data_IF_773101847311
#
_entry.id   IF_773101847311
#
_cell.length_a   1.000
_cell.length_b   1.000
_cell.length_c   1.000
_cell.angle_alpha   90.00
_cell.angle_beta   90.00
_cell.angle_gamma   90.00
#
_symmetry.space_group_name_H-M   'P 1'
#
loop_
_entity.id
_entity.type
_entity.pdbx_description
1 polymer ?
#
# COMPACT_ATOMS: atom_id res chain seq x y z
N UNK A 1 -11.07 36.07 35.30
CA UNK A 1 -12.68 35.55 35.52
C UNK A 1 -11.89 34.73 34.35
N UNK A 2 -11.89 33.08 34.45
CA UNK A 2 -12.09 32.04 33.97
C UNK A 2 -11.99 31.65 32.51
N UNK A 3 -10.71 31.72 32.30
CA UNK A 3 -10.77 30.84 31.02
C UNK A 3 -11.47 29.69 30.64
N UNK A 4 -12.04 29.09 29.63
CA UNK A 4 -12.58 27.88 29.30
C UNK A 4 -11.38 27.22 28.58
N UNK A 5 -11.01 26.26 29.57
CA UNK A 5 -10.37 25.10 28.63
C UNK A 5 -11.78 24.68 28.20
N UNK A 6 -11.61 24.27 26.57
CA UNK A 6 -12.26 23.30 25.93
C UNK A 6 -11.29 21.78 26.02
N UNK A 7 -12.27 21.27 26.44
CA UNK A 7 -11.80 19.36 26.72
C UNK A 7 -11.40 18.80 25.30
N UNK A 8 -10.23 18.40 24.98
CA UNK A 8 -10.21 17.31 24.26
C UNK A 8 -11.30 16.02 25.05
N UNK A 9 -12.14 15.74 24.14
CA UNK A 9 -12.70 14.52 24.16
C UNK A 9 -12.22 13.57 23.88
N UNK A 10 -10.85 12.79 24.10
CA UNK A 10 -10.53 11.26 23.95
C UNK A 10 -11.91 10.59 23.38
N UNK A 11 -12.84 10.45 22.18
CA UNK A 11 -13.23 9.13 21.82
C UNK A 11 -12.34 8.35 21.81
N UNK A 12 -12.35 7.13 22.49
CA UNK A 12 -11.53 6.00 22.62
C UNK A 12 -12.86 5.52 21.86
N UNK A 13 -12.65 4.62 20.53
CA UNK A 13 -12.98 3.82 19.97
C UNK A 13 -12.24 2.38 20.53
N UNK A 14 -12.05 1.61 21.53
CA UNK A 14 -11.53 0.08 21.24
C UNK A 14 -12.78 -0.68 20.74
N UNK A 15 -12.45 -0.22 19.17
CA UNK A 15 -13.20 -1.98 18.71
C UNK A 15 -12.32 -2.93 18.78
N UNK A 16 -12.61 -3.60 20.00
CA UNK A 16 -11.85 -4.88 20.39
C UNK A 16 -11.74 -6.07 19.41
N UNK A 17 -10.89 -5.95 18.25
CA UNK A 17 -10.81 -6.65 17.36
C UNK A 17 -9.97 -7.91 17.49
N UNK A 18 -9.88 -9.31 17.67
CA UNK A 18 -8.76 -9.87 18.02
C UNK A 18 -7.74 -9.62 17.77
N UNK A 19 -6.79 -9.66 18.62
CA UNK A 19 -5.72 -9.46 18.02
C UNK A 19 -5.19 -10.93 17.29
N UNK A 20 -4.54 -10.75 15.98
CA UNK A 20 -4.03 -11.50 15.51
C UNK A 20 -3.13 -12.40 15.87
N UNK A 21 -3.06 -13.01 16.93
CA UNK A 21 -2.16 -13.79 17.34
C UNK A 21 -1.61 -14.88 16.40
N UNK A 22 -0.29 -14.48 16.35
CA UNK A 22 1.18 -14.92 14.85
C UNK A 22 1.26 -16.13 15.38
N UNK A 23 1.00 -17.59 15.04
CA UNK A 23 1.26 -18.63 15.02
C UNK A 23 2.41 -19.15 14.03
N UNK A 24 3.68 -18.95 14.57
CA UNK A 24 4.96 -19.07 13.87
C UNK A 24 5.03 -21.07 13.97
N UNK A 25 4.20 -21.40 13.01
CA UNK A 25 4.55 -23.02 12.18
C UNK A 25 5.65 -22.91 10.80
N UNK A 26 6.95 -23.22 11.30
CA UNK A 26 7.46 -23.83 10.48
C UNK A 26 7.29 -24.69 9.77
N UNK A 27 6.52 -24.90 8.86
CA UNK A 27 5.84 -25.72 8.03
C UNK A 27 7.07 -27.05 6.79
N UNK A 28 7.17 -27.67 7.43
CA UNK A 28 8.03 -28.84 6.56
C UNK A 28 7.79 -28.45 5.15
N UNK A 29 8.63 -29.04 4.57
CA UNK A 29 8.71 -28.66 2.99
C UNK A 29 7.87 -29.42 2.13
N UNK A 30 6.56 -28.95 2.62
CA UNK A 30 5.15 -29.09 1.24
C UNK A 30 5.43 -28.23 0.34
N UNK A 31 5.28 -28.44 -0.84
CA UNK A 31 5.27 -27.84 -2.15
C UNK A 31 4.64 -26.80 -1.87
N UNK A 32 5.23 -25.47 -1.60
CA UNK A 32 4.51 -24.25 -2.36
C UNK A 32 3.70 -23.89 -3.15
N UNK A 33 1.94 -23.55 -2.83
CA UNK A 33 1.72 -23.24 -4.41
C UNK A 33 1.91 -21.71 -4.34
N UNK A 34 3.32 -21.37 -5.12
CA UNK A 34 3.20 -20.05 -5.47
C UNK A 34 2.08 -19.64 -6.25
N UNK A 35 1.62 -20.30 -7.07
CA UNK A 35 0.21 -19.98 -7.70
C UNK A 35 -0.87 -18.97 -6.86
N UNK A 36 -1.06 -19.43 -5.29
CA UNK A 36 -2.64 -19.09 -5.02
C UNK A 36 -2.16 -17.09 -4.59
N UNK A 37 -2.87 -16.48 -3.65
CA UNK A 37 -2.66 -14.93 -3.77
C UNK A 37 -2.10 -14.81 -2.96
N UNK A 38 -1.05 -13.68 -2.84
CA UNK A 38 -0.15 -13.85 -1.53
C UNK A 38 0.55 -11.92 -1.52
N UNK A 39 0.30 -11.96 0.36
CA UNK A 39 1.21 -10.33 0.59
C UNK A 39 2.03 -11.36 0.41
N UNK A 40 2.86 -9.85 -0.37
CA UNK A 40 4.56 -9.96 -0.22
C UNK A 40 5.14 -8.83 0.75
N UNK A 41 5.97 -9.24 1.72
CA UNK A 41 6.10 -7.47 2.36
C UNK A 41 7.08 -7.65 3.05
N UNK A 42 8.18 -6.47 3.61
CA UNK A 42 9.36 -6.94 3.86
C UNK A 42 9.26 -6.40 5.45
N UNK A 43 9.86 -7.49 6.43
CA UNK A 43 10.18 -7.43 7.72
C UNK A 43 11.45 -7.74 7.87
N UNK A 44 11.78 -6.59 8.73
CA UNK A 44 13.51 -6.91 9.66
C UNK A 44 14.67 -7.22 8.23
N UNK A 45 14.83 -6.72 6.98
CA UNK A 45 15.63 -6.78 6.03
C UNK A 45 15.19 -8.47 5.32
N UNK A 46 13.89 -8.55 5.96
CA UNK A 46 13.68 -9.95 4.96
C UNK A 46 12.15 -10.13 4.33
N UNK A 47 12.63 -10.84 3.70
CA UNK A 47 11.01 -11.07 2.03
C UNK A 47 10.44 -12.16 2.96
N UNK A 48 8.72 -11.63 3.15
CA UNK A 48 7.99 -12.94 3.68
C UNK A 48 6.46 -12.57 2.73
N UNK A 49 6.07 -14.29 2.42
CA UNK A 49 4.83 -14.46 1.60
C UNK A 49 3.82 -14.47 2.96
N UNK A 50 3.00 -13.99 2.64
CA UNK A 50 1.73 -14.41 2.78
C UNK A 50 0.03 -14.77 2.57
N UNK A 51 0.06 -15.99 2.61
CA UNK A 51 -1.30 -16.91 2.70
C UNK A 51 -2.02 -16.27 3.25
N UNK A 52 -3.36 -15.44 2.83
CA UNK A 52 -4.04 -14.33 3.41
C UNK A 52 -5.61 -15.85 3.94
N UNK A 53 -5.40 -16.44 2.88
CA UNK A 53 -7.10 -17.85 3.15
C UNK A 53 -6.31 -18.57 4.29
N UNK A 54 -5.26 -19.30 4.63
CA UNK A 54 -4.65 -19.86 5.56
C UNK A 54 -3.87 -19.31 6.51
N UNK A 55 -3.81 -17.91 6.66
CA UNK A 55 -2.76 -17.17 7.63
C UNK A 55 -1.03 -17.86 7.52
N UNK A 56 -1.05 -18.27 6.57
CA UNK A 56 0.40 -18.96 6.66
C UNK A 56 1.26 -17.92 6.37
N UNK A 57 2.90 -17.88 6.94
CA UNK A 57 3.82 -17.15 6.67
C UNK A 57 4.37 -18.27 6.11
N UNK A 58 5.82 -17.76 5.01
CA UNK A 58 6.80 -18.36 4.06
C UNK A 58 8.06 -16.58 4.36
N UNK A 59 9.04 -17.25 4.79
CA UNK A 59 10.31 -16.46 4.45
C UNK A 59 10.84 -16.85 2.90
N UNK A 60 11.39 -16.24 2.75
CA UNK A 60 12.26 -16.23 1.18
C UNK A 60 13.36 -16.43 1.85
N UNK A 61 13.65 -17.77 2.22
CA UNK A 61 15.04 -18.45 3.13
C UNK A 61 16.74 -18.27 1.80
N UNK A 62 16.16 -18.09 0.14
CA UNK A 62 17.01 -18.04 -0.72
C UNK A 62 17.81 -16.32 -1.03
N UNK A 63 16.81 -15.34 0.32
CA UNK A 63 17.85 -14.59 0.35
C UNK A 63 18.31 -14.03 1.42
N UNK A 64 19.74 -14.01 1.75
CA UNK A 64 20.23 -13.90 2.73
C UNK A 64 20.77 -12.14 3.50
N UNK A 65 20.67 -11.31 2.23
CA UNK A 65 20.89 -9.87 2.51
C UNK A 65 19.95 -9.51 3.17
N UNK A 66 20.11 -7.97 3.55
CA UNK A 66 19.61 -7.37 4.27
C UNK A 66 18.27 -6.55 2.45
N UNK A 67 17.58 -6.82 2.57
CA UNK A 67 16.26 -6.52 1.76
C UNK A 67 15.60 -5.18 2.15
N UNK A 68 15.79 -4.04 0.79
CA UNK A 68 15.79 -2.82 1.40
C UNK A 68 14.46 -2.45 0.53
N UNK A 69 14.21 -2.53 -0.43
CA UNK A 69 12.58 -2.49 -1.09
C UNK A 69 12.50 -3.50 -2.05
N UNK A 70 11.21 -3.70 -1.83
CA UNK A 70 10.11 -4.71 -3.32
C UNK A 70 9.49 -4.25 -3.99
N UNK A 71 9.15 -5.03 -5.32
CA UNK A 71 7.57 -4.75 -5.85
C UNK A 71 7.38 -5.97 -6.25
N UNK A 72 6.19 -6.56 -6.84
CA UNK A 72 6.08 -7.77 -7.19
C UNK A 72 5.02 -7.46 -8.48
N UNK A 73 5.29 -8.34 -9.36
CA UNK A 73 4.28 -7.91 -10.59
C UNK A 73 3.96 -9.35 -10.57
N UNK A 74 2.95 -9.51 -10.50
CA UNK A 74 1.97 -10.38 -10.75
C UNK A 74 1.22 -11.03 -12.07
N UNK A 75 1.59 -10.62 -13.00
CA UNK A 75 1.62 -11.00 -14.36
C UNK A 75 2.76 -12.04 -14.83
N UNK A 76 3.88 -11.55 -14.36
CA UNK A 76 4.67 -12.14 -15.01
C UNK A 76 5.22 -13.19 -13.50
N UNK A 77 4.67 -13.38 -12.26
CA UNK A 77 4.86 -13.54 -11.50
C UNK A 77 6.51 -13.56 -10.49
N UNK A 78 7.13 -12.31 -10.99
CA UNK A 78 8.07 -11.71 -10.95
C UNK A 78 8.51 -10.36 -9.70
N UNK A 79 9.57 -11.06 -8.47
CA UNK A 79 9.88 -9.76 -6.97
C UNK A 79 10.89 -9.45 -7.87
N UNK A 80 10.33 -8.26 -8.08
CA UNK A 80 11.85 -7.84 -7.53
C UNK A 80 12.01 -6.89 -6.66
N UNK A 81 13.27 -6.85 -6.05
CA UNK A 81 13.77 -6.18 -5.23
C UNK A 81 15.30 -5.75 -4.98
N UNK A 82 15.61 -4.85 -4.00
CA UNK A 82 16.77 -4.26 -3.42
C UNK A 82 17.23 -4.86 -2.11
N UNK A 83 18.76 -5.18 -2.56
CA UNK A 83 19.14 -5.46 -1.23
C UNK A 83 20.82 -4.89 -0.93
N UNK A 84 20.84 -4.43 0.21
CA UNK A 84 22.20 -4.36 0.61
C UNK A 84 23.56 -4.87 0.26
N UNK A 85 24.10 -4.64 -0.17
CA UNK A 85 25.66 -5.39 0.07
C UNK A 85 26.99 -3.97 0.07
N UNK A 86 27.55 -4.15 0.94
CA UNK A 86 28.51 -3.03 1.50
C UNK A 86 28.03 -1.69 1.27
N UNK A 87 26.77 -1.10 1.60
CA UNK A 87 26.22 -0.11 1.88
C UNK A 87 25.87 0.58 0.60
N UNK A 88 25.72 -0.39 -0.29
CA UNK A 88 25.16 -0.12 -1.71
C UNK A 88 24.12 -1.33 -1.72
N UNK A 89 23.25 -0.21 -2.96
CA UNK A 89 21.82 -0.85 -3.39
C UNK A 89 22.49 -2.09 -4.47
N UNK A 90 21.53 -3.55 -4.25
CA UNK A 90 21.80 -4.34 -5.63
C UNK A 90 20.20 -4.38 -6.25
N UNK A 91 20.02 -4.66 -7.54
CA UNK A 91 18.97 -5.06 -7.66
C UNK A 91 19.06 -6.69 -8.05
N UNK A 92 17.67 -6.72 -7.46
CA UNK A 92 17.88 -8.59 -7.61
C UNK A 92 16.21 -9.10 -8.38
N UNK A 93 15.91 -9.85 -8.65
CA UNK A 93 14.26 -10.86 -9.09
C UNK A 93 14.44 -12.17 -8.57
N UNK A 94 13.09 -12.26 -8.31
CA UNK A 94 13.28 -13.70 -8.32
C UNK A 94 11.73 -14.00 -8.72
N UNK A 95 12.23 -15.02 -9.75
CA UNK A 95 10.89 -15.50 -10.54
C UNK A 95 10.44 -16.81 -9.72
N UNK A 96 9.10 -16.70 -9.23
CA UNK A 96 8.20 -18.17 -8.22
C UNK A 96 7.59 -18.75 -9.46
N UNK A 97 7.56 -20.02 -9.95
CA UNK A 97 7.32 -21.12 -11.04
C UNK A 97 7.55 -22.50 -10.46
N UNK A 98 6.38 -23.48 -10.52
CA UNK A 98 6.28 -24.85 -10.28
C UNK A 98 6.92 -24.87 -8.81
N UNK A 99 6.43 -24.10 -7.81
CA UNK A 99 7.10 -25.10 -6.01
C UNK A 99 8.37 -24.21 -5.82
N UNK A 100 9.60 -23.93 -7.33
CA UNK A 100 10.40 -22.97 -6.69
C UNK A 100 10.86 -21.81 -6.97
N UNK A 101 11.87 -21.33 -6.44
CA UNK A 101 12.45 -19.92 -6.57
C UNK A 101 13.53 -19.60 -7.21
N UNK A 102 13.48 -18.72 -8.31
CA UNK A 102 14.65 -19.08 -8.83
C UNK A 102 15.19 -17.15 -8.73
N UNK A 103 16.19 -16.83 -7.97
CA UNK A 103 16.82 -15.59 -7.63
C UNK A 103 17.90 -15.46 -9.20
N UNK A 104 17.84 -14.25 -9.70
CA UNK A 104 18.64 -13.78 -10.39
C UNK A 104 19.37 -12.08 -10.15
N UNK A 105 20.72 -11.63 -9.86
CA UNK A 105 20.88 -10.31 -9.84
C UNK A 105 20.29 -9.50 -11.29
N UNK A 106 20.40 -8.37 -11.11
CA UNK A 106 20.19 -7.33 -12.05
C UNK A 106 21.03 -6.38 -12.42
N UNK A 107 21.34 -6.30 -13.34
CA UNK A 107 22.43 -4.96 -13.66
C UNK A 107 22.68 -4.06 -13.10
N UNK A 108 23.24 -2.67 -12.50
CA UNK A 108 23.12 -1.50 -12.83
C UNK A 108 22.79 -0.76 -11.60
N UNK A 109 22.29 -1.42 -10.26
CA UNK A 109 22.24 -0.25 -9.18
C UNK A 109 23.34 -0.57 -8.65
N UNK A 110 24.02 0.49 -8.04
CA UNK A 110 25.53 0.48 -6.99
C UNK A 110 25.52 1.90 -6.84
N UNK A 111 24.62 2.14 -5.90
CA UNK A 111 24.31 3.46 -5.27
C UNK A 111 24.31 3.32 -3.76
N UNK A 112 24.73 4.73 -3.34
CA UNK A 112 24.34 3.84 -1.71
C UNK A 112 23.10 4.22 -1.46
N UNK A 113 22.81 3.30 -0.35
CA UNK A 113 21.47 3.32 0.36
C UNK A 113 20.93 4.64 0.89
N UNK A 114 21.79 5.67 1.37
CA UNK A 114 21.31 6.65 2.08
C UNK A 114 20.18 7.42 1.43
N UNK A 115 21.09 7.53 -0.19
CA UNK A 115 20.48 8.31 -1.34
C UNK A 115 19.06 7.45 -1.26
N UNK A 116 18.21 7.00 -0.93
CA UNK A 116 17.22 6.69 -1.05
C UNK A 116 16.00 6.64 0.01
N UNK A 117 16.93 7.31 1.01
CA UNK A 117 16.65 7.56 2.21
C UNK A 117 15.86 9.39 2.40
N UNK A 118 14.65 9.42 3.13
CA UNK A 118 14.29 10.65 3.10
C UNK A 118 15.08 11.49 4.13
N UNK A 119 15.73 12.99 3.94
CA UNK A 119 16.31 13.16 5.50
C UNK A 119 15.69 13.88 6.79
N UNK A 120 13.92 13.82 6.39
CA UNK A 120 13.37 14.30 7.48
C UNK A 120 12.96 13.13 8.40
N UNK A 121 12.49 11.89 7.63
CA UNK A 121 11.65 11.10 8.64
C UNK A 121 12.17 9.41 8.59
N UNK A 122 13.10 9.95 7.81
CA UNK A 122 14.03 8.38 7.23
C UNK A 122 13.00 7.22 6.49
N UNK A 123 12.23 8.09 5.84
CA UNK A 123 11.20 7.39 4.55
C UNK A 123 11.88 6.58 3.77
N UNK A 124 11.63 5.87 3.46
CA UNK A 124 12.37 4.89 2.03
C UNK A 124 11.66 5.57 0.87
N UNK A 125 12.53 5.89 -0.15
CA UNK A 125 11.97 5.66 -1.50
C UNK A 125 11.44 4.42 -2.27
N UNK A 126 10.09 4.72 -2.83
CA UNK A 126 9.47 3.15 -3.28
C UNK A 126 9.98 2.45 -4.26
N UNK A 127 10.44 1.24 -4.45
CA UNK A 127 10.33 0.54 -6.05
C UNK A 127 9.11 0.27 -6.95
N UNK A 128 9.24 1.10 -7.72
CA UNK A 128 7.71 0.97 -8.31
C UNK A 128 7.60 0.42 -9.56
N UNK A 129 6.63 -0.34 -10.19
CA UNK A 129 6.65 -0.70 -11.67
C UNK A 129 5.60 0.27 -12.51
N UNK A 130 6.26 1.19 -13.90
CA UNK A 130 5.69 2.07 -14.74
C UNK A 130 5.65 1.15 -15.39
N UNK A 131 4.86 0.62 -16.58
CA UNK A 131 4.91 0.18 -17.70
C UNK A 131 5.44 -1.22 -17.58
N UNK A 132 6.21 -1.47 -18.48
CA UNK A 132 7.20 -2.76 -18.23
C UNK A 132 8.94 -2.23 -17.77
N UNK A 133 8.64 -0.78 -16.83
CA UNK A 133 9.68 -0.43 -16.60
C UNK A 133 9.69 -0.88 -14.96
N UNK A 134 11.04 -0.53 -14.29
CA UNK A 134 11.27 -0.21 -12.43
C UNK A 134 11.97 0.93 -12.36
N UNK A 135 11.15 1.88 -11.65
CA UNK A 135 11.38 3.10 -10.93
C UNK A 135 11.53 2.71 -9.31
N UNK A 136 12.74 3.60 -9.33
CA UNK A 136 13.39 4.00 -7.92
C UNK A 136 13.79 5.72 -7.66
N UNK A 137 13.55 5.95 -6.88
CA UNK A 137 13.91 7.47 -6.54
C UNK A 137 15.42 7.78 -5.77
N UNK A 138 16.05 8.59 -5.96
CA UNK A 138 17.19 9.13 -4.97
C UNK A 138 17.05 10.70 -4.87
N UNK A 139 18.10 11.27 -3.45
CA UNK A 139 18.73 12.31 -3.85
C UNK A 139 17.20 13.21 -3.19
N UNK A 140 17.04 12.87 -2.09
CA UNK A 140 16.18 14.32 -1.26
C UNK A 140 16.55 15.02 -1.91
N UNK A 141 15.54 16.31 -1.88
CA UNK A 141 15.80 17.48 -2.13
C UNK A 141 14.96 18.10 -1.05
N UNK A 142 15.10 19.37 -0.39
CA UNK A 142 14.35 20.05 0.99
C UNK A 142 13.30 21.10 -0.08
N UNK A 143 13.93 21.47 -0.95
CA UNK A 143 12.86 23.04 -2.31
C UNK A 143 11.98 22.09 -2.20
N UNK A 144 11.76 20.76 -2.66
CA UNK A 144 10.76 20.01 -3.59
C UNK A 144 9.93 18.78 -2.30
N UNK A 145 10.17 18.95 -1.06
CA UNK A 145 10.48 17.60 -0.23
C UNK A 145 10.15 16.84 -0.61
N UNK A 146 11.28 16.15 -1.60
CA UNK A 146 10.71 14.42 -2.19
C UNK A 146 11.67 14.57 -3.43
N UNK A 147 12.52 13.37 -3.40
CA UNK A 147 13.33 12.86 -4.20
C UNK A 147 13.32 13.27 -5.25
N UNK A 148 14.61 13.70 -6.30
CA UNK A 148 14.64 14.33 -7.30
C UNK A 148 15.27 13.57 -8.62
N UNK A 149 15.78 12.60 -7.65
CA UNK A 149 16.53 11.48 -9.21
C UNK A 149 15.63 10.57 -9.16
N UNK A 150 15.47 10.09 -10.72
CA UNK A 150 14.98 8.92 -11.06
C UNK A 150 15.78 7.85 -11.81
N UNK A 151 16.03 7.22 -11.25
CA UNK A 151 16.74 5.73 -11.36
C UNK A 151 15.52 5.21 -12.01
N UNK A 152 16.19 4.26 -13.38
CA UNK A 152 15.15 3.92 -14.31
C UNK A 152 15.68 1.98 -14.58
N UNK A 153 15.24 1.21 -14.29
CA UNK A 153 15.50 0.13 -15.06
C UNK A 153 14.55 -0.62 -16.46
N UNK A 154 15.34 -1.02 -17.40
CA UNK A 154 14.26 -1.54 -17.80
C UNK A 154 15.01 -3.10 -18.12
N UNK A 155 13.75 -4.17 -17.67
CA UNK A 155 14.24 -5.45 -17.75
C UNK A 155 14.18 -6.00 -18.95
N UNK A 156 13.78 -5.39 -20.37
CA UNK A 156 14.30 -5.87 -21.19
C UNK A 156 15.44 -5.72 -22.11
N UNK A 157 15.82 -4.25 -21.64
CA UNK A 157 16.77 -3.57 -22.41
C UNK A 157 18.17 -4.33 -20.87
N UNK A 158 17.99 -4.76 -19.91
CA UNK A 158 18.87 -4.87 -19.03
C UNK A 158 19.73 -4.22 -18.28
N UNK A 159 18.98 -2.94 -18.41
CA UNK A 159 19.86 -1.12 -18.35
C UNK A 159 19.55 -0.26 -16.86
N UNK A 160 20.24 0.69 -16.53
CA UNK A 160 19.67 1.58 -15.74
C UNK A 160 19.80 2.96 -16.81
N UNK A 161 19.20 3.82 -16.34
CA UNK A 161 19.08 5.22 -17.11
C UNK A 161 18.82 5.62 -15.62
N UNK A 162 19.22 7.17 -15.41
CA UNK A 162 18.95 8.26 -14.55
C UNK A 162 18.96 8.96 -15.42
N UNK A 163 17.96 10.11 -14.30
CA UNK A 163 17.06 11.39 -15.37
C UNK A 163 17.19 12.37 -14.29
N UNK A 164 16.88 13.53 -13.58
CA UNK A 164 16.17 14.43 -13.11
C UNK A 164 15.64 15.28 -13.87
N UNK A 165 15.53 14.84 -15.09
CA UNK A 165 14.65 15.84 -16.37
C UNK A 165 13.26 15.41 -16.65
N UNK A 166 12.35 16.06 -15.95
CA UNK A 166 11.00 15.59 -16.14
C UNK A 166 10.23 14.94 -17.67
N UNK A 167 11.51 16.49 -19.17
CA UNK A 167 10.80 16.10 -20.20
C UNK A 167 11.55 14.42 -20.67
N UNK A 168 12.64 14.53 -20.45
CA UNK A 168 13.68 12.90 -20.38
C UNK A 168 12.42 11.51 -19.43
N UNK A 169 12.14 12.01 -18.33
CA UNK A 169 11.60 11.08 -17.74
C UNK A 169 10.28 10.58 -18.52
N UNK A 170 9.39 11.65 -18.70
CA UNK A 170 8.34 11.56 -19.64
C UNK A 170 8.63 10.15 -20.89
N UNK A 171 9.51 11.14 -22.25
CA UNK A 171 10.05 10.31 -23.05
C UNK A 171 10.09 8.80 -22.18
N UNK A 172 10.54 8.75 -21.65
CA UNK A 172 11.22 7.27 -20.70
C UNK A 172 10.24 6.26 -20.26
N UNK A 173 9.25 7.06 -20.17
CA UNK A 173 8.05 6.42 -19.41
C UNK A 173 6.98 5.98 -20.80
N UNK A 174 7.12 6.85 -21.70
CA UNK A 174 5.70 6.80 -23.07
C UNK A 174 4.54 7.36 -22.76
N UNK A 175 4.96 8.17 -21.64
CA UNK A 175 3.37 9.45 -21.10
C UNK A 175 3.07 8.89 -20.11
N UNK A 176 3.64 7.34 -19.34
CA UNK A 176 2.73 6.96 -18.16
C UNK A 176 3.39 7.96 -16.71
N UNK A 177 2.24 8.55 -16.28
CA UNK A 177 2.68 9.17 -15.11
C UNK A 177 3.11 8.72 -14.19
N UNK A 178 4.15 9.07 -13.32
CA UNK A 178 4.61 8.34 -12.10
C UNK A 178 4.18 8.64 -10.82
N UNK A 179 3.42 9.66 -10.85
CA UNK A 179 2.35 10.02 -9.85
C UNK A 179 0.81 10.42 -10.01
N UNK A 180 0.33 9.57 -10.01
CA UNK A 180 -1.18 9.44 -10.36
C UNK A 180 -1.43 8.30 -10.07
N UNK A 181 -2.27 7.39 -9.26
CA UNK A 181 -3.72 7.09 -9.62
C UNK A 181 -4.38 7.78 -10.67
N UNK A 182 -4.70 7.45 -12.07
CA UNK A 182 -5.95 7.30 -12.23
C UNK A 182 -6.19 8.29 -13.29
N UNK A 183 -5.34 8.55 -14.27
CA UNK A 183 -5.89 8.49 -15.85
C UNK A 183 -6.39 7.43 -16.71
N UNK A 184 -7.88 7.62 -16.78
CA UNK A 184 -8.32 6.98 -17.12
C UNK A 184 -9.44 5.87 -16.22
N UNK A 185 -9.56 6.19 -14.92
CA UNK A 185 -10.51 4.49 -14.15
C UNK A 185 -11.90 5.06 -14.61
N UNK A 186 -12.00 3.63 -14.55
CA UNK A 186 -13.69 3.45 -14.75
C UNK A 186 -14.80 4.19 -13.84
N UNK A 187 -14.92 5.59 -12.92
CA UNK A 187 -14.95 6.24 -12.40
C UNK A 187 -15.43 7.48 -12.82
N UNK A 188 -16.92 7.76 -12.34
CA UNK A 188 -17.37 9.10 -12.82
C UNK A 188 -18.41 9.32 -11.50
N UNK A 189 -18.51 11.09 -11.44
CA UNK A 189 -19.35 11.44 -10.51
C UNK A 189 -20.44 12.12 -11.23
N UNK A 190 -21.98 11.29 -10.74
CA UNK A 190 -23.03 12.41 -11.55
C UNK A 190 -23.91 12.12 -10.41
N UNK A 191 -24.95 13.13 -10.24
CA UNK A 191 -25.90 13.75 -9.07
C UNK A 191 -25.51 13.20 -8.00
N UNK A 192 -24.44 13.26 -7.68
CA UNK A 192 -23.53 13.60 -6.31
C UNK A 192 -23.65 12.01 -5.76
N UNK A 193 -23.40 10.92 -6.89
CA UNK A 193 -23.27 9.32 -7.03
C UNK A 193 -22.10 9.21 -7.70
N UNK A 194 -21.25 8.22 -7.09
CA UNK A 194 -19.97 7.73 -7.54
C UNK A 194 -20.62 6.46 -9.02
N UNK A 195 -20.18 6.43 -9.87
CA UNK A 195 -20.31 5.43 -10.97
C UNK A 195 -19.55 4.60 -11.17
N UNK A 196 -19.25 3.02 -11.69
CA UNK A 196 -18.60 2.44 -11.99
C UNK A 196 -19.14 2.32 -13.21
N UNK A 197 -17.65 2.11 -14.42
CA UNK A 197 -17.68 1.62 -15.72
C UNK A 197 -16.80 0.73 -16.08
N UNK A 198 -16.66 -0.37 -15.02
CA UNK A 198 -15.40 -1.13 -15.81
C UNK A 198 -16.40 -2.91 -16.24
N UNK A 199 -17.19 -2.45 -16.02
CA UNK A 199 -18.41 -3.52 -16.64
C UNK A 199 -18.76 -3.50 -18.33
N UNK A 200 -19.67 -4.23 -18.54
CA UNK A 200 -20.52 -3.90 -20.23
C UNK A 200 -21.25 -2.78 -19.92
N UNK A 201 -21.83 -2.02 -18.84
CA UNK A 201 -22.59 -0.96 -18.05
C UNK A 201 -22.13 0.17 -17.42
N UNK A 202 -22.21 1.30 -16.96
CA UNK A 202 -22.33 1.97 -16.16
C UNK A 202 -23.11 1.68 -14.62
N UNK A 203 -22.36 1.36 -13.56
CA UNK A 203 -23.61 1.10 -12.39
C UNK A 203 -23.35 1.96 -11.51
N UNK A 204 -24.32 2.64 -10.55
CA UNK A 204 -23.87 3.35 -9.16
C UNK A 204 -23.71 2.27 -8.20
N UNK A 205 -22.30 2.89 -7.37
CA UNK A 205 -21.84 1.93 -6.33
C UNK A 205 -21.96 3.08 -4.86
N UNK A 206 -22.33 4.43 -4.98
CA UNK A 206 -22.68 4.86 -3.76
C UNK A 206 -24.07 4.89 -3.97
N UNK A 207 -25.25 4.82 -4.40
CA UNK A 207 -26.48 5.39 -4.39
C UNK A 207 -27.37 4.49 -3.18
N UNK A 208 -26.79 3.35 -2.23
CA UNK A 208 -27.69 3.04 -1.53
C UNK A 208 -26.80 3.18 -0.12
N UNK A 209 -25.68 3.88 0.12
CA UNK A 209 -25.14 4.54 0.90
C UNK A 209 -26.00 5.97 1.67
N UNK A 210 -26.01 6.20 2.76
CA UNK A 210 -26.92 6.89 3.06
C UNK A 210 -26.17 8.22 3.65
N UNK A 211 -25.15 8.49 2.48
CA UNK A 211 -24.02 9.96 3.18
C UNK A 211 -24.53 10.98 2.97
N UNK A 212 -24.30 11.90 3.84
CA UNK A 212 -24.82 13.08 4.49
C UNK A 212 -23.48 13.99 4.32
N UNK A 213 -23.37 15.07 4.07
CA UNK A 213 -22.49 15.93 4.15
C UNK A 213 -22.97 17.22 5.31
N UNK A 214 -22.24 16.94 5.99
CA UNK A 214 -22.33 18.18 7.40
C UNK A 214 -22.03 19.49 7.03
N UNK A 215 -23.20 20.20 6.95
CA UNK A 215 -23.45 21.86 7.11
C UNK A 215 -22.49 22.58 7.82
N UNK A 216 -22.04 21.95 8.92
CA UNK A 216 -20.94 22.73 9.66
C UNK A 216 -19.95 23.02 9.09
N UNK A 217 -19.62 22.17 8.34
CA UNK A 217 -17.95 21.89 8.08
C UNK A 217 -17.78 21.98 6.35
N UNK A 218 -18.32 23.13 5.49
CA UNK A 218 -18.34 23.44 4.23
C UNK A 218 -17.96 22.92 3.04
N UNK A 219 -18.29 22.16 2.78
CA UNK A 219 -18.47 20.42 1.38
C UNK A 219 -19.60 20.78 1.28
N UNK A 220 -19.28 21.76 0.03
CA UNK A 220 -21.09 21.80 -1.06
C UNK A 220 -21.79 20.45 -1.71
N UNK A 221 -20.48 19.59 -2.20
CA UNK A 221 -21.00 18.46 -2.99
C UNK A 221 -20.17 17.47 -2.22
N UNK A 222 -20.72 16.04 -2.44
CA UNK A 222 -19.95 14.85 -2.13
C UNK A 222 -18.47 14.21 -3.06
N UNK A 223 -17.47 15.12 -3.06
CA UNK A 223 -16.49 14.38 -3.50
C UNK A 223 -15.83 13.10 -3.21
N UNK A 224 -15.23 12.32 -4.14
CA UNK A 224 -15.06 11.17 -4.11
C UNK A 224 -13.55 10.87 -4.33
N UNK A 225 -12.79 10.17 -3.64
CA UNK A 225 -10.82 10.11 -4.16
C UNK A 225 -11.20 8.96 -3.43
N UNK A 226 -9.59 7.90 -3.40
CA UNK A 226 -8.58 7.01 -3.73
C UNK A 226 -9.69 5.79 -4.01
N UNK A 227 -10.57 5.52 -5.23
CA UNK A 227 -10.93 4.88 -5.78
C UNK A 227 -10.13 3.72 -6.38
N UNK A 228 -10.44 2.52 -5.77
CA UNK A 228 -10.06 1.53 -6.30
C UNK A 228 -10.71 0.05 -6.78
N UNK A 229 -10.14 -0.84 -7.39
CA UNK A 229 -11.06 -1.90 -8.10
C UNK A 229 -10.35 -3.23 -7.38
N UNK A 230 -11.02 -3.71 -7.39
CA UNK A 230 -10.19 -5.18 -6.26
C UNK A 230 -9.83 -6.25 -7.73
N UNK A 231 -8.30 -6.84 -7.72
CA UNK A 231 -7.55 -7.16 -8.96
C UNK A 231 -8.31 -8.12 -9.56
N UNK A 232 -9.27 -8.99 -9.09
CA UNK A 232 -9.85 -9.79 -9.78
C UNK A 232 -11.49 -9.01 -10.49
N UNK A 233 -11.53 -7.46 -10.08
CA UNK A 233 -12.54 -6.72 -10.94
C UNK A 233 -14.17 -7.19 -9.86
N UNK A 234 -13.91 -7.35 -9.33
CA UNK A 234 -15.53 -7.78 -8.51
C UNK A 234 -15.62 -7.39 -7.49
N UNK A 235 -14.83 -6.23 -6.76
CA UNK A 235 -15.23 -5.35 -6.18
C UNK A 235 -14.69 -3.95 -6.18
N UNK A 236 -15.21 -2.85 -5.21
CA UNK A 236 -14.31 -1.43 -5.81
C UNK A 236 -14.33 -0.64 -4.18
N UNK A 237 -13.38 0.28 -3.63
CA UNK A 237 -13.73 0.74 -2.61
C UNK A 237 -13.24 2.41 -2.60
N UNK A 238 -13.53 3.04 -2.35
CA UNK A 238 -13.89 4.76 -1.82
C UNK A 238 -14.26 5.44 -0.95
N UNK A 239 -13.37 6.50 -0.92
CA UNK A 239 -13.76 7.34 0.02
C UNK A 239 -14.54 8.45 -0.47
N UNK A 240 -15.68 8.72 0.82
CA UNK A 240 -15.87 10.06 0.23
C UNK A 240 -15.96 11.28 1.46
N UNK A 241 -15.93 12.18 1.10
CA UNK A 241 -15.54 13.54 1.67
C UNK A 241 -17.01 13.93 1.94
N UNK A 242 -17.32 14.26 3.42
CA UNK A 242 -18.39 14.82 3.66
C UNK A 242 -17.97 16.16 4.12
N UNK A 243 -17.18 16.26 5.03
CA UNK A 243 -16.96 16.94 5.75
C UNK A 243 -15.01 17.66 5.91
N UNK A 244 -14.76 19.20 5.82
CA UNK A 244 -13.45 19.66 5.56
C UNK A 244 -13.50 20.81 7.11
N UNK A 245 -12.47 20.02 8.20
CA UNK A 245 -12.01 21.08 8.95
C UNK A 245 -10.53 21.19 9.06
N UNK A 246 -10.15 20.44 9.88
CA UNK A 246 -8.48 20.77 9.92
C UNK A 246 -7.70 19.48 8.76
N UNK A 247 -8.71 18.23 8.60
CA UNK A 247 -8.41 17.38 7.79
C UNK A 247 -9.56 17.11 7.05
N UNK A 248 -9.42 16.39 5.77
CA UNK A 248 -10.81 16.11 5.36
C UNK A 248 -11.18 14.26 5.92
N UNK A 249 -12.74 14.27 6.00
CA UNK A 249 -13.12 13.56 6.83
C UNK A 249 -14.62 13.06 5.85
N UNK A 250 -14.54 11.97 6.03
CA UNK A 250 -15.78 11.00 5.60
C UNK A 250 -15.15 9.61 5.39
N UNK A 251 -16.29 8.73 5.14
CA UNK A 251 -16.41 7.13 5.19
C UNK A 251 -15.40 6.49 4.11
N UNK A 252 -14.94 5.52 4.53
CA UNK A 252 -14.15 4.19 3.16
C UNK A 252 -15.37 3.74 3.36
N UNK A 253 -16.01 3.31 1.93
CA UNK A 253 -17.16 2.39 1.79
C UNK A 253 -16.44 1.49 0.65
N UNK A 254 -17.22 0.63 0.60
CA UNK A 254 -16.89 -0.55 -0.64
C UNK A 254 -18.40 -1.13 -0.99
N UNK A 255 -18.15 -1.54 -2.41
CA UNK A 255 -19.27 -2.28 -3.11
C UNK A 255 -18.69 -3.06 -4.20
N UNK A 256 -19.89 -4.52 -4.50
CA UNK A 256 -19.24 -5.13 -5.42
C UNK A 256 -19.20 -4.16 -6.87
N UNK A 257 -18.68 -4.77 -7.74
CA UNK A 257 -18.90 -4.13 -9.29
C UNK A 257 -20.01 -3.85 -10.14
N UNK A 258 -20.73 -4.47 -9.52
CA UNK A 258 -22.23 -4.40 -10.23
C UNK A 258 -23.03 -3.32 -9.37
N UNK A 259 -22.67 -2.55 -8.42
CA UNK A 259 -23.22 -1.60 -7.29
C UNK A 259 -24.43 -2.49 -6.58
N UNK A 260 -24.02 -3.17 -6.13
CA UNK A 260 -24.77 -4.72 -5.20
C UNK A 260 -23.69 -4.58 -3.43
N UNK A 261 -24.39 -4.73 -2.58
CA UNK A 261 -23.68 -5.13 -1.46
C UNK A 261 -22.34 -3.53 -1.01
N UNK A 262 -22.93 -2.46 -1.54
CA UNK A 262 -22.38 -1.51 -0.88
C UNK A 262 -23.13 -1.48 0.47
N UNK A 263 -21.79 -0.56 1.50
CA UNK A 263 -21.29 -0.60 2.75
C UNK A 263 -20.37 0.04 3.25
N UNK A 264 -20.58 0.90 4.39
CA UNK A 264 -19.32 1.79 5.27
C UNK A 264 -18.51 0.85 5.91
N UNK A 265 -17.56 0.66 5.68
CA UNK A 265 -16.59 -0.12 5.84
C UNK A 265 -15.93 0.61 7.61
N UNK A 266 -15.69 2.01 7.71
CA UNK A 266 -15.16 3.21 8.32
C UNK A 266 -15.68 3.91 8.07
N UNK A 267 -16.19 4.56 9.03
CA UNK A 267 -17.29 6.24 9.27
C UNK A 267 -16.27 7.17 9.18
N UNK A 268 -14.73 6.98 9.42
CA UNK A 268 -14.48 8.40 8.95
C UNK A 268 -12.75 7.28 8.55
N UNK A 269 -12.77 7.55 7.41
CA UNK A 269 -11.62 6.16 6.67
C UNK A 269 -10.72 7.57 5.79
N UNK A 270 -11.02 9.18 5.52
CA UNK A 270 -10.57 10.06 4.65
C UNK A 270 -9.24 10.55 5.58
N UNK A 271 -9.31 10.76 6.89
CA UNK A 271 -8.47 11.27 8.09
C UNK A 271 -7.16 10.26 8.40
N UNK A 272 -7.63 8.70 8.17
CA UNK A 272 -6.61 7.67 8.21
C UNK A 272 -5.03 7.99 7.59
N UNK A 273 -4.32 8.50 7.87
CA UNK A 273 -2.59 8.42 7.12
C UNK A 273 -2.84 7.19 6.57
N UNK A 274 -2.99 5.96 6.71
CA UNK A 274 -2.68 4.75 5.71
C UNK A 274 -3.63 4.80 5.58
N UNK A 275 -3.83 4.18 4.00
CA UNK A 275 -5.42 3.79 3.00
C UNK A 275 -5.14 2.44 3.04
N UNK A 276 -6.33 1.68 3.13
CA UNK A 276 -6.30 0.33 2.59
C UNK A 276 -5.97 -0.49 1.35
N UNK A 277 -5.56 -1.25 1.30
CA UNK A 277 -5.18 -1.73 -0.01
C UNK A 277 -6.07 -3.67 -0.20
N UNK A 278 -5.89 -3.57 -1.75
CA UNK A 278 -6.46 -4.78 -2.28
C UNK A 278 -5.52 -6.09 -1.88
N UNK A 279 -6.34 -7.30 -1.40
CA UNK A 279 -5.59 -8.37 -1.77
C UNK A 279 -6.46 -9.17 -2.09
N UNK A 280 -6.67 -10.02 -3.22
CA UNK A 280 -7.76 -10.53 -4.11
C UNK A 280 -9.15 -9.67 -3.80
N UNK A 281 -10.14 -9.78 -3.42
CA UNK A 281 -11.12 -9.16 -3.30
C UNK A 281 -11.72 -9.13 -1.35
N UNK A 282 -10.26 -9.13 -1.20
CA UNK A 282 -10.19 -8.68 0.39
C UNK A 282 -9.62 -7.47 0.44
N UNK A 283 -10.04 -6.28 1.69
CA UNK A 283 -9.07 -5.17 1.99
C UNK A 283 -8.31 -5.26 3.23
N UNK A 284 -6.99 -4.93 3.08
CA UNK A 284 -6.10 -5.23 4.29
C UNK A 284 -6.09 -3.80 4.66
N UNK A 285 -6.05 -3.68 6.28
CA UNK A 285 -6.09 -2.23 6.74
C UNK A 285 -4.60 -2.50 7.54
N UNK A 286 -3.49 -1.66 6.83
CA UNK A 286 -2.32 -1.35 7.79
C UNK A 286 -2.61 -0.39 8.99
N UNK A 287 -2.53 -0.91 10.47
CA UNK A 287 -2.31 -0.37 11.58
C UNK A 287 -0.96 0.68 11.84
N UNK A 288 -1.22 1.96 11.84
CA UNK A 288 0.08 2.54 11.93
C UNK A 288 0.68 2.03 13.67
N UNK A 289 1.92 2.01 13.86
CA UNK A 289 2.36 1.71 15.69
C UNK A 289 2.31 2.45 16.15
N UNK A 290 1.60 3.51 15.88
CA UNK A 290 1.83 4.59 17.01
C UNK A 290 0.00 3.94 17.61
N UNK A 291 -0.99 3.36 17.05
CA UNK A 291 -2.37 3.43 17.25
C UNK A 291 -1.73 1.90 18.25
N UNK A 292 -1.20 1.10 18.40
CA UNK A 292 -0.85 -0.13 18.95
C UNK A 292 0.05 0.39 20.22
N UNK A 293 0.28 1.82 20.42
CA UNK A 293 1.43 1.92 22.05
C UNK A 293 0.69 2.84 22.43
N UNK A 294 -0.61 3.14 21.87
CA UNK A 294 -1.92 3.95 23.30
C UNK A 294 -2.66 2.67 23.73
N UNK A 295 -2.62 1.85 23.12
CA UNK A 295 -3.31 0.54 23.73
C UNK A 295 -2.54 -0.58 24.90
N UNK A 296 -0.98 -0.19 24.15
CA UNK A 296 0.06 -0.98 25.54
C UNK A 296 0.21 -0.12 26.18
N UNK A 297 0.03 1.14 26.57
CA UNK A 297 0.04 1.76 27.95
C UNK A 297 -0.45 1.00 29.03
N UNK A 298 -1.04 -0.12 28.62
CA UNK A 298 -1.51 -0.85 30.48
C UNK A 298 -0.82 -2.22 30.66
N UNK A 299 0.25 -2.36 29.91
CA UNK A 299 1.50 -3.01 30.30
C UNK A 299 2.58 -3.47 30.19
N UNK A 300 3.86 -3.02 30.96
CA UNK A 300 5.42 -2.84 30.90
C UNK A 300 6.40 -2.13 30.03
N UNK A 301 6.89 -1.13 30.52
CA UNK A 301 8.04 -0.54 29.82
C UNK A 301 9.19 -1.24 29.02
N UNK A 302 9.05 -2.69 28.97
CA UNK A 302 9.72 -3.57 28.53
C UNK A 302 9.72 -3.88 26.53
N UNK A 303 8.46 -3.98 26.82
CA UNK A 303 7.78 -4.24 25.32
C UNK A 303 8.09 -3.48 24.40
N UNK A 304 8.53 -2.19 24.77
CA UNK A 304 9.11 -0.86 23.43
C UNK A 304 10.22 -1.49 22.78
N UNK A 305 10.65 -2.59 22.90
CA UNK A 305 11.72 -3.38 21.89
C UNK A 305 11.52 -4.21 21.34
N UNK A 306 10.39 -4.69 21.37
CA UNK A 306 9.48 -6.29 20.98
C UNK A 306 9.05 -5.82 19.95
N UNK A 307 8.05 -4.73 19.49
CA UNK A 307 7.39 -4.10 18.63
C UNK A 307 8.29 -3.62 17.73
N UNK A 308 8.88 -4.51 16.86
CA UNK A 308 9.55 -3.50 15.61
C UNK A 308 8.98 -3.11 14.88
N UNK A 309 9.59 -1.73 14.06
CA UNK A 309 9.16 -1.09 12.94
C UNK A 309 8.93 -2.26 12.13
N UNK A 310 7.72 -2.59 11.83
CA UNK A 310 7.47 -3.41 10.17
C UNK A 310 7.27 -2.17 9.04
N UNK A 311 7.38 -3.15 8.30
CA UNK A 311 7.16 -2.45 6.93
C UNK A 311 6.20 -3.26 6.05
N UNK A 312 5.35 -3.01 5.81
CA UNK A 312 3.98 -3.46 5.45
C UNK A 312 4.19 -3.25 3.71
N UNK A 313 4.56 -3.92 2.91
CA UNK A 313 4.48 -3.99 0.86
C UNK A 313 3.20 -4.82 1.18
N UNK A 314 2.20 -4.24 -0.16
CA UNK A 314 1.45 -5.47 -0.89
C UNK A 314 1.97 -5.90 -2.20
N UNK A 315 1.74 -6.41 -2.34
CA UNK A 315 1.36 -6.75 -3.85
C UNK A 315 -0.22 -6.74 -4.31
N UNK A 316 -0.10 -6.23 -5.62
CA UNK A 316 -1.47 -6.45 -6.21
C UNK A 316 -1.16 -6.07 -7.37
N UNK A 317 -1.86 -7.43 -7.78
CA UNK A 317 -2.63 -7.49 -9.09
C UNK A 317 -3.60 -7.00 -9.68
N UNK A 318 -3.38 -6.50 -11.11
CA UNK A 318 -3.85 -6.00 -12.05
C UNK A 318 -3.74 -4.32 -12.25
N UNK A 319 -3.02 -3.62 -11.31
CA UNK A 319 -3.08 -2.38 -11.79
C UNK A 319 -1.43 -1.56 -11.69
N UNK A 320 -0.41 -2.36 -11.75
CA UNK A 320 1.24 -1.97 -11.50
C UNK A 320 1.01 -1.19 -10.51
N UNK A 321 0.69 -0.80 -8.98
CA UNK A 321 0.71 -0.17 -8.08
C UNK A 321 1.38 -1.14 -6.98
N UNK A 322 2.77 -1.52 -6.53
CA UNK A 322 3.36 -1.90 -5.70
C UNK A 322 3.67 -0.37 -4.85
N UNK A 323 2.87 -0.41 -3.93
CA UNK A 323 2.83 0.83 -2.73
C UNK A 323 3.71 0.54 -1.58
N UNK A 324 4.41 0.90 -1.07
CA UNK A 324 4.73 0.94 0.07
C UNK A 324 3.00 1.23 1.00
N UNK A 325 2.77 0.58 2.10
CA UNK A 325 1.76 0.76 2.58
C UNK A 325 1.81 1.67 3.73
N UNK A 326 2.72 1.79 4.50
CA UNK A 326 3.62 2.38 5.72
C UNK A 326 4.41 2.20 6.27
N UNK A 327 5.16 2.78 6.48
CA UNK A 327 6.64 2.31 7.70
C UNK A 327 6.25 2.43 8.87
N UNK A 328 6.53 1.57 9.80
CA UNK A 328 5.84 1.67 11.70
C UNK A 328 4.47 1.15 11.36
N UNK A 329 4.40 -0.27 10.60
CA UNK A 329 3.16 -0.67 10.55
C UNK A 329 3.38 -1.65 11.71
N UNK A 330 2.53 -1.83 12.68
CA UNK A 330 2.90 -3.21 14.11
C UNK A 330 1.72 -4.65 13.74
N UNK A 331 0.35 -4.25 12.96
CA UNK A 331 -0.54 -5.06 12.87
C UNK A 331 -0.69 -4.91 11.32
N UNK A 332 -1.52 -6.18 10.44
CA UNK A 332 -2.63 -5.46 9.70
C UNK A 332 -3.78 -6.28 9.74
N UNK A 333 -5.24 -6.23 9.65
CA UNK A 333 -6.10 -6.60 9.50
C UNK A 333 -6.75 -6.93 7.99
N UNK A 334 -7.43 -8.38 7.96
CA UNK A 334 -7.90 -8.67 6.57
C UNK A 334 -9.23 -8.60 7.37
N UNK A 335 -9.91 -7.32 6.04
CA UNK A 335 -11.61 -7.52 5.96
C UNK A 335 -12.05 -8.21 4.75
N UNK A 336 -12.55 -9.37 4.89
CA UNK A 336 -13.34 -9.84 3.98
C UNK A 336 -14.32 -9.28 3.57
N UNK A 337 -14.19 -8.94 2.54
CA UNK A 337 -15.66 -8.13 1.36
C UNK A 337 -16.91 -9.07 1.90
N UNK A 338 -17.02 -10.14 2.52
CA UNK A 338 -18.49 -10.85 2.58
C UNK A 338 -19.29 -10.46 3.45
N UNK A 339 -20.68 -10.10 3.78
CA UNK A 339 -21.64 -11.17 2.89
C UNK A 339 -22.16 -10.19 1.58
#
# INVERSE_FOLDING_TARGET
MKHKLLAMVALGFSLLLPACQWQNEQAGAAEYDWSLPQVVYQQAGKIYFHDPVTGKRRLLQEEDSEVFNLVFDEASRTLYYTVVSDGLLALKKATLANGQIQIQPLQGLDIAKEKFIAEIYGEYSPLKIRGEKLVLMSDFNWDGYGFSQYNIYSPTENSWTKTDDWAQLDKLLGGIALWGDDVGQPFEVRDQQLLYSGGKTQVPVSDKLDLKLDPEYGVEEIEYSNFSVSPDGSKVSFMALLAMGDLPHGPLCIANANGSGQRILVEDGMAGLLKPQWLGSALVFPAPAQDLAEDAQAEDEQSEQAAGKFRLMMSHGRSNNGKLLAEGVAAFTLIQGGY
#
